data_IF_162479484276
#
_entry.id   IF_162479484276
#
_cell.length_a   1.000
_cell.length_b   1.000
_cell.length_c   1.000
_cell.angle_alpha   90.00
_cell.angle_beta   90.00
_cell.angle_gamma   90.00
#
_symmetry.space_group_name_H-M   'P 1'
#
loop_
_entity.id
_entity.type
_entity.pdbx_description
1 polymer ?
#
# COMPACT_ATOMS: atom_id res chain seq x y z
N UNK A 1 -6.63 -3.62 -2.37
CA UNK A 1 -6.26 -2.50 -1.48
C UNK A 1 -4.71 -1.95 -1.85
N UNK A 2 -4.86 -0.58 -1.97
CA UNK A 2 -3.39 0.03 -2.31
C UNK A 2 -3.15 0.79 -0.88
N UNK A 3 -2.06 0.65 -0.99
CA UNK A 3 -1.24 1.10 0.52
C UNK A 3 0.26 2.02 0.03
N UNK A 4 0.54 2.87 1.00
CA UNK A 4 1.20 3.60 0.46
C UNK A 4 2.42 3.15 1.65
N UNK A 5 4.12 2.88 1.01
CA UNK A 5 5.15 2.68 2.40
C UNK A 5 5.67 4.13 3.08
N UNK A 6 5.14 4.32 4.12
CA UNK A 6 6.08 5.22 4.76
C UNK A 6 7.23 4.92 5.82
N UNK A 7 8.02 3.69 5.85
CA UNK A 7 9.14 3.82 6.44
C UNK A 7 10.25 3.72 5.36
N UNK A 8 11.22 3.07 6.13
CA UNK A 8 12.58 3.92 5.30
C UNK A 8 12.82 3.07 4.13
N UNK A 9 13.24 3.39 3.36
CA UNK A 9 13.60 3.07 1.93
C UNK A 9 14.62 1.52 2.36
N UNK A 10 14.23 0.62 1.24
CA UNK A 10 14.63 -0.59 1.28
C UNK A 10 15.10 -1.01 -0.27
N UNK A 11 15.64 -1.68 -0.41
CA UNK A 11 15.90 -2.42 -1.69
C UNK A 11 14.88 -2.64 -2.23
N UNK A 12 13.83 -3.48 -1.91
CA UNK A 12 12.53 -4.20 -1.77
C UNK A 12 11.41 -2.65 -1.82
N UNK A 13 11.51 -1.92 -0.99
CA UNK A 13 10.23 -0.73 -0.76
C UNK A 13 10.89 0.70 -0.98
N UNK A 14 10.67 1.40 -1.28
CA UNK A 14 10.55 3.06 -1.85
C UNK A 14 9.70 3.83 -0.68
N UNK A 15 9.73 4.57 0.14
CA UNK A 15 9.29 5.43 0.65
C UNK A 15 8.47 6.14 0.21
N UNK A 16 7.21 6.39 -0.13
CA UNK A 16 6.69 7.37 -0.59
C UNK A 16 6.01 6.54 -1.84
N UNK A 17 6.14 5.81 -2.19
CA UNK A 17 5.61 4.54 -3.36
C UNK A 17 4.36 4.01 -2.91
N UNK A 18 3.08 3.37 -3.62
CA UNK A 18 2.02 2.75 -3.54
C UNK A 18 2.81 1.23 -4.20
N UNK A 19 2.01 0.50 -3.36
CA UNK A 19 1.50 -0.77 -3.64
C UNK A 19 0.44 -1.40 -3.42
N UNK A 20 0.08 -2.37 -4.37
CA UNK A 20 -0.78 -3.14 -4.11
C UNK A 20 -0.94 -4.38 -3.47
N UNK A 21 -1.89 -4.83 -2.07
CA UNK A 21 -1.63 -5.69 -1.05
C UNK A 21 -2.40 -6.83 -2.10
N UNK A 22 -1.71 -7.77 -2.18
CA UNK A 22 -2.20 -9.33 -2.76
C UNK A 22 -3.10 -9.72 -1.45
N UNK A 23 -2.56 -10.10 -0.22
CA UNK A 23 -3.93 -10.33 0.64
C UNK A 23 -3.12 -10.17 2.05
N UNK A 24 -3.66 -10.22 2.93
CA UNK A 24 -3.72 -9.91 4.24
C UNK A 24 -4.08 -11.39 5.37
N UNK A 25 -2.69 -11.31 5.92
CA UNK A 25 -2.45 -12.71 6.24
C UNK A 25 -1.98 -12.56 7.79
N UNK A 26 -2.97 -12.96 8.95
CA UNK A 26 -2.64 -12.89 9.91
C UNK A 26 -2.40 -11.06 10.65
N UNK A 27 -3.21 -10.07 9.33
CA UNK A 27 -2.97 -8.75 9.74
C UNK A 27 -1.68 -8.16 9.03
N UNK A 28 -1.07 -8.99 8.70
CA UNK A 28 0.27 -8.47 7.57
C UNK A 28 -0.59 -8.31 6.40
N UNK A 29 0.82 -7.73 5.83
CA UNK A 29 0.07 -7.17 3.90
C UNK A 29 1.06 -8.22 3.27
N UNK A 30 1.07 -9.05 2.35
CA UNK A 30 1.35 -9.58 1.69
C UNK A 30 1.99 -8.66 0.28
N UNK A 31 2.68 -7.96 0.07
CA UNK A 31 3.27 -6.70 -1.12
C UNK A 31 4.03 -7.62 -2.20
N UNK A 32 4.08 -7.41 -3.34
CA UNK A 32 4.92 -7.80 -4.73
C UNK A 32 6.18 -6.64 -4.31
N UNK A 33 7.58 -6.80 -3.72
CA UNK A 33 8.42 -5.68 -3.79
C UNK A 33 8.84 -5.46 -5.13
N UNK A 34 9.61 -4.31 -5.40
CA UNK A 34 10.30 -3.66 -6.70
C UNK A 34 11.43 -4.66 -7.12
N UNK A 35 11.82 -5.93 -6.09
CA UNK A 35 12.35 -6.61 -6.45
C UNK A 35 12.35 -8.23 -6.94
N UNK A 36 10.39 -8.02 -6.87
CA UNK A 36 9.60 -9.10 -8.09
C UNK A 36 9.20 -9.85 -7.26
N UNK A 37 9.83 -10.18 -5.68
CA UNK A 37 9.25 -11.22 -4.56
C UNK A 37 8.17 -10.62 -3.94
N UNK A 38 7.35 -11.83 -3.47
CA UNK A 38 6.59 -11.14 -2.78
C UNK A 38 7.09 -11.39 -0.73
N UNK A 39 6.43 -10.64 -0.09
CA UNK A 39 6.91 -10.88 1.22
C UNK A 39 5.73 -10.10 2.24
N UNK A 40 5.47 -10.07 3.44
CA UNK A 40 4.72 -9.74 4.24
C UNK A 40 5.29 -8.68 4.86
N UNK A 41 4.46 -7.60 5.44
CA UNK A 41 5.01 -6.49 5.98
C UNK A 41 4.30 -5.81 7.16
N UNK A 42 4.86 -5.83 8.20
CA UNK A 42 3.54 -5.12 9.03
C UNK A 42 2.83 -4.02 8.38
N UNK A 43 1.57 -4.07 8.91
CA UNK A 43 0.75 -2.75 8.77
C UNK A 43 1.06 -1.46 9.17
N UNK A 44 1.72 -1.14 10.24
CA UNK A 44 1.99 0.28 10.84
C UNK A 44 3.44 0.61 9.66
N UNK A 45 4.19 0.15 8.59
CA UNK A 45 4.71 0.64 7.83
C UNK A 45 4.21 1.02 6.97
N UNK A 46 2.63 1.10 6.32
CA UNK A 46 2.41 1.78 5.23
C UNK A 46 0.91 2.51 6.06
N UNK A 47 0.59 3.59 4.85
CA UNK A 47 -0.67 4.00 5.01
C UNK A 47 -1.65 3.46 3.39
N UNK A 48 -3.45 3.79 3.90
CA UNK A 48 -3.84 2.73 3.53
C UNK A 48 -4.19 4.58 2.83
N UNK A 49 -4.26 3.90 1.31
CA UNK A 49 -4.32 5.10 -0.18
C UNK A 49 -5.83 5.07 0.35
N UNK A 50 -6.95 5.92 0.36
CA UNK A 50 -8.30 6.16 -0.16
C UNK A 50 -8.06 6.95 -0.96
N UNK A 51 -9.08 6.24 -2.05
CA UNK A 51 -9.27 7.01 -3.39
C UNK A 51 -10.49 8.17 -3.06
N UNK A 52 -9.89 9.69 -3.61
CA UNK A 52 -11.09 10.32 -3.52
C UNK A 52 -12.27 10.21 -3.65
N UNK A 53 -13.20 10.24 -3.35
CA UNK A 53 -15.05 9.99 -3.72
C UNK A 53 -15.03 11.23 -4.54
N UNK A 54 -14.82 12.22 -4.02
CA UNK A 54 -15.09 13.01 -5.03
C UNK A 54 -14.75 12.73 -6.03
N UNK A 55 -14.73 12.45 -6.02
CA UNK A 55 -14.76 12.61 -7.12
C UNK A 55 -15.92 12.46 -6.85
N UNK A 56 -16.48 12.51 -6.07
CA UNK A 56 -17.82 12.12 -6.58
C UNK A 56 -17.64 13.10 -6.29
N UNK A 57 -17.32 13.49 -6.20
CA UNK A 57 -18.04 14.19 -6.33
C UNK A 57 -18.96 14.08 -6.44
N UNK A 58 -18.24 14.16 -6.52
CA UNK A 58 -19.35 14.20 -6.89
C UNK A 58 -20.10 14.78 -7.31
N UNK A 59 -20.44 14.64 -7.18
CA UNK A 59 -21.17 14.35 -7.38
C UNK A 59 -21.65 14.42 -7.21
N UNK A 60 -22.06 14.97 -7.34
CA UNK A 60 -21.94 15.05 -7.63
C UNK A 60 -22.86 15.13 -8.18
N UNK A 61 -22.55 15.72 -7.36
CA UNK A 61 -23.50 15.60 -7.77
C UNK A 61 -23.96 15.50 -7.80
#
# INVERSE_FOLDING_TARGET
MKVKYIGKDLVALTKGKTYNVLSVEKGWYRIRTEIGEDYLFPPDAFEIVLRPISRLKSANR
#
